data_IF_672418730109
#
_entry.id   IF_672418730109
#
_cell.length_a   1.000
_cell.length_b   1.000
_cell.length_c   1.000
_cell.angle_alpha   90.00
_cell.angle_beta   90.00
_cell.angle_gamma   90.00
#
_symmetry.space_group_name_H-M   'P 1'
#
loop_
_entity.id
_entity.type
_entity.pdbx_description
1 polymer ?
#
# COMPACT_ATOMS: atom_id res chain seq x y z
N UNK A 1 30.05 8.30 21.28
CA UNK A 1 30.15 7.13 19.94
C UNK A 1 29.01 6.46 19.95
N UNK A 2 28.52 6.28 21.32
CA UNK A 2 27.20 4.85 21.77
C UNK A 2 26.02 5.97 21.06
N UNK A 3 26.08 7.09 21.11
CA UNK A 3 24.78 7.99 20.82
C UNK A 3 24.53 8.08 19.35
N UNK A 4 25.08 7.93 18.50
CA UNK A 4 25.46 7.87 16.88
C UNK A 4 25.25 6.72 16.55
N UNK A 5 25.81 5.72 16.94
CA UNK A 5 25.34 3.85 16.42
C UNK A 5 24.11 4.10 16.70
N UNK A 6 23.36 4.13 17.53
CA UNK A 6 22.14 3.70 17.66
C UNK A 6 21.23 5.28 17.32
N UNK A 7 21.54 6.10 16.76
CA UNK A 7 20.61 7.15 15.65
C UNK A 7 20.84 6.19 14.32
N UNK A 8 21.73 5.70 13.95
CA UNK A 8 22.23 5.16 12.91
C UNK A 8 21.05 4.13 12.64
N UNK A 9 21.04 3.02 13.45
CA UNK A 9 20.85 2.09 13.64
C UNK A 9 19.11 2.08 13.74
N UNK A 10 18.60 2.99 14.19
CA UNK A 10 17.23 3.75 14.02
C UNK A 10 16.75 3.97 13.20
N UNK A 11 17.08 5.16 12.32
CA UNK A 11 17.43 5.31 11.21
C UNK A 11 16.91 3.98 10.01
N UNK A 12 18.15 3.24 9.67
CA UNK A 12 18.14 2.39 9.25
C UNK A 12 16.94 1.02 9.44
N UNK A 13 16.67 0.57 11.03
CA UNK A 13 15.07 0.36 11.23
C UNK A 13 13.80 1.01 10.36
N UNK A 14 13.83 2.48 10.70
CA UNK A 14 12.49 3.39 10.11
C UNK A 14 12.62 3.25 8.54
N UNK A 15 13.92 3.41 8.15
CA UNK A 15 13.98 3.02 6.73
C UNK A 15 13.38 1.32 6.08
N UNK A 16 13.91 0.53 6.62
CA UNK A 16 13.36 -1.09 6.10
C UNK A 16 12.02 -1.21 6.77
N UNK A 17 11.68 -0.82 7.73
CA UNK A 17 9.65 -0.76 8.15
C UNK A 17 8.85 -0.23 6.97
N UNK A 18 9.33 1.16 6.69
CA UNK A 18 8.60 2.17 5.56
C UNK A 18 8.74 1.40 4.70
N UNK A 19 9.95 0.81 3.83
CA UNK A 19 9.66 -0.01 2.88
C UNK A 19 8.58 -1.50 2.69
N UNK A 20 9.44 -2.08 3.82
CA UNK A 20 8.55 -3.18 4.04
C UNK A 20 6.85 -3.47 3.81
N UNK A 21 6.21 -2.04 5.22
CA UNK A 21 5.18 -1.96 5.26
C UNK A 21 4.28 -1.46 3.31
N UNK A 22 4.83 -0.13 2.87
CA UNK A 22 4.44 0.29 1.68
C UNK A 22 4.26 -0.58 0.84
N UNK A 23 5.72 -1.75 0.51
CA UNK A 23 5.64 -2.75 -0.63
C UNK A 23 4.38 -4.25 -0.24
N UNK A 24 4.34 -4.68 0.95
CA UNK A 24 3.36 -5.21 1.23
C UNK A 24 1.45 -5.07 1.37
N UNK A 25 1.75 -3.55 1.79
CA UNK A 25 0.30 -2.98 1.32
C UNK A 25 0.00 -2.71 -0.13
N UNK A 26 0.90 -1.83 -1.11
CA UNK A 26 0.92 -1.97 -2.36
C UNK A 26 0.46 -3.48 -3.17
N UNK A 27 1.38 -4.28 -2.41
CA UNK A 27 1.13 -5.81 -2.95
C UNK A 27 -0.35 -6.42 -3.03
N UNK A 28 -1.20 -6.33 -2.05
CA UNK A 28 -2.07 -6.22 -1.75
C UNK A 28 -2.94 -5.63 -2.62
N UNK A 29 -3.38 -4.15 -2.89
CA UNK A 29 -3.78 -3.80 -3.72
C UNK A 29 -3.79 -4.30 -5.06
N UNK A 30 -2.71 -4.86 -5.57
CA UNK A 30 -2.17 -5.02 -6.70
C UNK A 30 -3.27 -6.54 -7.11
N UNK A 31 -2.55 -7.61 -6.18
CA UNK A 31 -3.35 -8.58 -6.21
C UNK A 31 -4.92 -8.41 -6.28
N UNK A 32 -5.49 -7.86 -5.63
CA UNK A 32 -6.83 -7.75 -5.66
C UNK A 32 -7.40 -6.86 -6.58
N UNK A 33 -6.73 -6.49 -7.47
CA UNK A 33 -6.99 -5.49 -8.83
C UNK A 33 -6.91 -6.50 -9.48
N UNK A 34 -6.08 -7.94 -10.29
CA UNK A 34 -5.73 -8.65 -10.82
C UNK A 34 -6.91 -9.95 -10.68
N UNK A 35 -7.39 -10.12 -9.17
CA UNK A 35 -8.73 -10.74 -8.88
C UNK A 35 -10.23 -10.53 -9.91
N UNK A 36 -9.74 -9.26 -9.48
CA UNK A 36 -11.47 -8.46 -9.95
C UNK A 36 -10.77 -8.52 -11.68
N UNK A 37 -9.84 -8.16 -12.52
CA UNK A 37 -9.81 -8.34 -13.86
C UNK A 37 -9.72 -9.94 -14.36
N UNK A 38 -9.50 -10.64 -13.58
CA UNK A 38 -9.35 -11.90 -13.63
C UNK A 38 -11.07 -12.99 -13.78
N UNK A 39 -12.14 -12.15 -12.81
CA UNK A 39 -13.64 -12.37 -12.20
C UNK A 39 -13.57 -11.59 -13.78
N UNK A 40 -13.36 -10.26 -14.35
CA UNK A 40 -14.15 -9.95 -15.71
C UNK A 40 -13.94 -10.68 -16.64
N UNK A 41 -12.80 -11.77 -17.21
CA UNK A 41 -12.79 -12.37 -18.06
C UNK A 41 -13.01 -13.52 -18.09
N UNK A 42 -13.38 -14.04 -17.01
CA UNK A 42 -14.35 -15.61 -16.50
C UNK A 42 -15.42 -15.51 -17.92
N UNK A 43 -16.07 -17.05 -18.27
CA UNK A 43 -16.81 -17.19 -19.10
C UNK A 43 -18.40 -17.41 -18.24
N UNK A 44 -18.55 -16.88 -17.87
CA UNK A 44 -19.46 -16.73 -16.66
C UNK A 44 -21.25 -17.47 -17.28
N UNK A 45 -20.87 -16.81 -18.65
CA UNK A 45 -22.77 -16.83 -18.76
C UNK A 45 -22.69 -18.22 -19.62
N UNK A 46 -21.68 -19.16 -19.03
CA UNK A 46 -21.56 -20.70 -19.82
C UNK A 46 -21.32 -21.52 -18.46
N UNK A 47 -21.08 -20.95 -17.16
CA UNK A 47 -21.93 -21.56 -15.78
C UNK A 47 -23.34 -21.94 -15.99
N UNK A 48 -23.83 -22.88 -14.69
CA UNK A 48 -24.47 -22.87 -14.37
C UNK A 48 -25.48 -21.52 -13.45
N UNK A 49 -26.78 -22.20 -13.12
CA UNK A 49 -27.00 -20.79 -12.09
C UNK A 49 -26.35 -20.84 -10.68
N UNK A 50 -26.06 -21.57 -9.93
CA UNK A 50 -25.55 -21.78 -9.07
C UNK A 50 -24.21 -20.39 -8.69
N UNK A 51 -23.57 -21.14 -10.14
CA UNK A 51 -22.14 -20.39 -9.78
C UNK A 51 -22.54 -18.40 -10.30
N UNK A 52 -23.31 -18.89 -11.48
CA UNK A 52 -23.66 -17.50 -11.39
C UNK A 52 -23.59 -16.52 -10.89
N UNK A 53 -24.68 -17.01 -9.88
CA UNK A 53 -24.68 -15.96 -8.17
C UNK A 53 -23.54 -16.05 -7.43
N UNK A 54 -22.64 -17.05 -7.28
CA UNK A 54 -21.70 -16.86 -6.79
C UNK A 54 -20.68 -15.94 -7.37
N UNK A 55 -20.80 -16.06 -8.69
CA UNK A 55 -20.07 -14.85 -9.53
C UNK A 55 -20.57 -13.16 -9.31
N UNK A 56 -21.86 -13.02 -9.13
CA UNK A 56 -22.71 -11.52 -9.12
C UNK A 56 -22.07 -11.41 -7.13
N UNK A 57 -21.40 -12.20 -6.55
CA UNK A 57 -21.13 -11.97 -5.33
C UNK A 57 -19.96 -11.49 -5.40
N UNK A 58 -19.08 -12.10 -5.81
CA UNK A 58 -18.06 -12.02 -5.84
C UNK A 58 -17.42 -10.75 -7.10
N UNK A 59 -17.77 -10.45 -8.01
CA UNK A 59 -17.78 -9.31 -8.54
C UNK A 59 -18.41 -7.70 -8.27
N UNK A 60 -19.06 -8.43 -7.38
CA UNK A 60 -20.03 -7.20 -6.46
C UNK A 60 -19.09 -6.61 -5.68
N UNK A 61 -18.22 -7.75 -4.41
CA UNK A 61 -17.69 -7.06 -3.30
C UNK A 61 -15.84 -6.84 -4.26
N UNK A 62 -15.92 -6.87 -5.29
CA UNK A 62 -14.16 -7.15 -5.51
C UNK A 62 -14.33 -5.75 -6.39
N UNK A 63 -15.67 -5.10 -6.66
CA UNK A 63 -15.39 -3.75 -7.61
C UNK A 63 -14.58 -2.49 -7.41
N UNK A 64 -14.73 -2.43 -5.61
CA UNK A 64 -13.93 -1.91 -5.18
C UNK A 64 -12.45 -2.37 -4.66
N UNK A 65 -11.44 -1.35 -5.07
CA UNK A 65 -9.80 -1.82 -4.53
C UNK A 65 -9.92 -1.99 -2.94
N UNK A 66 -9.75 -3.09 -2.42
CA UNK A 66 -9.59 -3.75 -0.48
C UNK A 66 -8.32 -2.55 -0.79
N UNK A 67 -8.15 -1.31 0.32
CA UNK A 67 -6.92 -0.95 -0.02
C UNK A 67 -7.04 -1.09 1.83
N UNK A 68 -5.65 -1.26 2.62
CA UNK A 68 -5.63 -1.88 3.64
C UNK A 68 -4.94 -0.05 4.29
N UNK A 69 -6.21 0.36 5.06
CA UNK A 69 -5.68 1.81 4.97
C UNK A 69 -5.29 2.45 6.98
N UNK A 70 -4.71 2.92 7.01
CA UNK A 70 -4.42 3.31 8.34
C UNK A 70 -5.44 4.48 9.24
N UNK A 71 -6.50 4.30 9.81
CA UNK A 71 -7.16 4.83 10.40
C UNK A 71 -7.96 5.29 9.44
N UNK A 72 -8.58 4.71 8.47
CA UNK A 72 -9.41 4.69 7.65
C UNK A 72 -9.19 6.09 6.23
N UNK A 73 -7.96 6.80 6.87
CA UNK A 73 -7.81 7.89 5.76
C UNK A 73 -6.99 7.36 4.70
N UNK A 74 -5.63 7.03 5.25
CA UNK A 74 -4.99 6.60 4.19
C UNK A 74 -4.34 5.24 3.84
N UNK A 75 -4.41 5.06 2.50
CA UNK A 75 -3.87 3.45 2.38
C UNK A 75 -2.04 3.59 2.38
N UNK A 76 -1.83 2.10 3.02
CA UNK A 76 -0.65 1.45 2.64
C UNK A 76 0.05 0.98 1.64
N UNK A 77 0.98 2.38 1.18
CA UNK A 77 0.61 1.94 -0.58
C UNK A 77 2.19 2.81 -1.08
N UNK A 78 2.19 2.82 -2.18
CA UNK A 78 3.57 3.34 -2.76
C UNK A 78 3.42 5.19 -2.48
N UNK A 79 2.08 5.49 -2.66
CA UNK A 79 1.68 7.19 -2.62
C UNK A 79 1.95 7.19 -1.47
N UNK A 80 1.83 6.35 -0.04
CA UNK A 80 2.12 7.06 1.33
C UNK A 80 3.71 6.64 1.77
N UNK A 81 4.24 6.15 0.70
CA UNK A 81 5.97 5.73 0.77
C UNK A 81 6.31 6.90 0.51
N UNK A 82 5.93 7.41 -0.66
CA UNK A 82 6.64 8.93 -0.99
C UNK A 82 6.25 9.85 -0.84
N UNK A 83 5.18 10.50 -0.08
CA UNK A 83 5.13 11.40 0.91
C UNK A 83 5.59 11.38 2.15
N UNK A 84 5.58 9.98 2.90
CA UNK A 84 7.04 10.14 4.32
C UNK A 84 8.08 10.56 3.84
N UNK A 85 8.65 10.20 2.34
CA UNK A 85 9.67 10.61 2.28
C UNK A 85 10.16 11.68 1.50
N UNK A 86 8.80 12.39 0.60
CA UNK A 86 8.85 13.95 0.95
C UNK A 86 8.73 14.74 2.15
N UNK A 87 8.24 14.37 2.86
CA UNK A 87 8.45 15.14 4.34
C UNK A 87 9.56 14.91 4.94
N UNK A 88 9.92 13.94 4.85
CA UNK A 88 11.23 14.01 5.57
C UNK A 88 12.46 14.43 4.58
N UNK A 89 12.43 14.72 3.33
CA UNK A 89 13.45 15.73 2.54
C UNK A 89 12.78 17.26 3.08
N UNK A 90 11.85 17.69 3.18
CA UNK A 90 10.93 18.84 3.42
C UNK A 90 11.38 19.24 4.95
N UNK A 91 11.59 18.35 5.58
CA UNK A 91 12.30 18.75 7.17
C UNK A 91 13.73 18.82 7.01
N UNK A 92 14.46 18.01 6.52
CA UNK A 92 16.27 17.95 6.29
C UNK A 92 16.43 19.40 5.67
N UNK A 93 15.66 20.08 4.37
CA UNK A 93 16.10 21.10 3.83
C UNK A 93 15.62 21.99 4.55
N UNK A 94 14.36 22.11 5.14
CA UNK A 94 14.54 23.70 6.32
C UNK A 94 15.01 23.63 7.08
N UNK A 95 15.73 22.77 8.15
CA UNK A 95 16.66 22.73 9.38
C UNK A 95 17.99 23.26 8.78
N UNK A 96 18.08 22.42 7.60
CA UNK A 96 19.77 23.42 6.48
C UNK A 96 19.56 24.36 6.30
N UNK A 97 18.32 24.94 5.78
CA UNK A 97 17.95 26.56 5.39
C UNK A 97 17.76 27.21 6.82
N UNK A 98 17.48 26.78 8.24
CA UNK A 98 17.47 27.80 9.25
C UNK A 98 19.00 27.60 10.08
N UNK A 99 19.73 26.47 9.28
CA UNK A 99 21.17 26.53 10.72
C UNK A 99 22.14 27.57 9.82
N UNK A 100 22.13 27.45 8.24
CA UNK A 100 22.73 28.27 7.49
C UNK A 100 22.33 29.79 7.59
#
# INVERSE_FOLDING_TARGET
MLKLGTAIISMMAFTILSIFTMYNGQRYENEWSRFYETLYTMPWYKWNLENQKTYLLMMTGSSKILQIKVFDTTAINYILLLKIWKYAYSIMNTVFKIRN
#
